data_IF_150963918172
#
_entry.id   IF_150963918172
#
_cell.length_a   1.000
_cell.length_b   1.000
_cell.length_c   1.000
_cell.angle_alpha   90.00
_cell.angle_beta   90.00
_cell.angle_gamma   90.00
#
_symmetry.space_group_name_H-M   'P 1'
#
loop_
_entity.id
_entity.type
_entity.pdbx_description
1 polymer ?
#
# COMPACT_ATOMS: atom_id res chain seq x y z
N UNK A 1 9.70 -60.11 -13.64
CA UNK A 1 9.48 -59.15 -14.43
C UNK A 1 9.00 -57.91 -13.70
N UNK A 2 9.80 -57.00 -12.86
CA UNK A 2 9.68 -55.76 -12.26
C UNK A 2 9.09 -54.60 -13.10
N UNK A 3 8.49 -54.69 -13.08
CA UNK A 3 7.19 -53.08 -13.19
C UNK A 3 6.46 -52.51 -12.34
N UNK A 4 6.60 -52.01 -11.37
CA UNK A 4 6.05 -50.83 -10.42
C UNK A 4 6.91 -49.89 -9.90
N UNK A 5 7.47 -48.57 -10.72
CA UNK A 5 8.22 -47.63 -10.85
C UNK A 5 7.89 -46.22 -11.48
N UNK A 6 6.75 -45.98 -11.64
CA UNK A 6 6.56 -44.37 -12.08
C UNK A 6 4.70 -44.31 -11.18
N UNK A 7 4.91 -43.54 -10.75
CA UNK A 7 3.79 -42.66 -9.63
C UNK A 7 3.67 -42.06 -8.60
N UNK A 8 4.71 -41.64 -8.41
CA UNK A 8 5.30 -41.11 -6.61
C UNK A 8 6.03 -39.97 -6.39
N UNK A 9 6.42 -39.47 -7.28
CA UNK A 9 7.06 -37.85 -7.40
C UNK A 9 6.15 -36.58 -8.21
N UNK A 10 4.98 -36.66 -8.30
CA UNK A 10 4.43 -35.44 -8.26
C UNK A 10 3.71 -34.97 -7.41
N UNK A 11 3.47 -35.47 -6.19
CA UNK A 11 2.70 -34.52 -5.03
C UNK A 11 3.12 -34.16 -4.64
N UNK A 12 4.86 -34.02 -3.88
CA UNK A 12 5.53 -33.24 -3.24
C UNK A 12 5.79 -31.50 -3.85
N UNK A 13 5.49 -31.12 -4.73
CA UNK A 13 5.55 -30.01 -5.25
C UNK A 13 4.48 -28.44 -5.41
N UNK A 14 3.64 -29.41 -4.74
CA UNK A 14 2.21 -28.51 -5.03
C UNK A 14 1.92 -26.81 -3.64
N UNK A 15 2.58 -27.76 -2.54
CA UNK A 15 2.34 -26.41 -1.36
C UNK A 15 2.78 -24.79 -1.90
N UNK A 16 4.11 -24.90 -2.44
CA UNK A 16 4.71 -23.58 -2.95
C UNK A 16 4.48 -22.99 -3.77
N UNK A 17 3.48 -23.30 -4.45
CA UNK A 17 2.76 -22.57 -5.66
C UNK A 17 1.70 -22.21 -5.11
N UNK A 18 0.46 -22.58 -4.63
CA UNK A 18 -0.29 -22.22 -3.63
C UNK A 18 -0.28 -21.12 -2.87
N UNK A 19 1.00 -20.89 -1.79
CA UNK A 19 1.02 -19.94 -0.92
C UNK A 19 1.43 -18.92 -1.94
N UNK A 20 2.23 -19.10 -2.97
CA UNK A 20 2.95 -18.12 -3.54
C UNK A 20 1.73 -17.06 -4.51
N UNK A 21 0.63 -17.79 -5.31
CA UNK A 21 -0.43 -17.35 -5.36
C UNK A 21 -1.25 -17.04 -4.64
N UNK A 22 -1.11 -16.98 -3.15
CA UNK A 22 -2.24 -16.55 -2.26
C UNK A 22 -1.32 -15.21 -1.52
N UNK A 23 -0.20 -14.88 -1.87
CA UNK A 23 0.50 -14.28 -1.12
C UNK A 23 0.27 -12.71 -2.49
N UNK A 24 1.27 -13.33 -4.07
CA UNK A 24 0.70 -12.29 -4.73
C UNK A 24 -1.10 -11.87 -4.80
N UNK A 25 -2.22 -12.29 -4.96
CA UNK A 25 -2.84 -12.22 -5.20
C UNK A 25 -3.34 -10.75 -3.20
N UNK A 26 -2.73 -11.75 -2.33
CA UNK A 26 -2.88 -10.08 -1.28
C UNK A 26 -2.03 -9.06 -1.47
N UNK A 27 -1.30 -9.09 -1.99
CA UNK A 27 -0.28 -7.99 -2.23
C UNK A 27 -0.72 -7.56 -3.41
N UNK A 28 -1.05 -7.55 -4.47
CA UNK A 28 -2.17 -7.10 -5.50
C UNK A 28 -3.62 -6.53 -5.00
N UNK A 29 -4.07 -7.10 -3.98
CA UNK A 29 -5.17 -6.47 -3.59
C UNK A 29 -4.80 -5.08 -2.30
N UNK A 30 -4.04 -5.23 -2.18
CA UNK A 30 -3.49 -4.02 -0.90
C UNK A 30 -3.25 -3.42 -1.91
N UNK A 31 -2.09 -3.25 -2.50
CA UNK A 31 -1.51 -2.67 -3.54
C UNK A 31 -2.51 -1.02 -3.97
N UNK A 32 -3.84 -2.28 -4.73
CA UNK A 32 -4.76 -1.68 -4.98
C UNK A 32 -5.44 -0.21 -4.37
N UNK A 33 -5.45 -1.12 -3.09
CA UNK A 33 -5.65 -0.06 -2.12
C UNK A 33 -5.53 1.05 -1.86
N UNK A 34 -4.07 0.85 -1.71
CA UNK A 34 -2.80 1.99 -1.20
C UNK A 34 -2.86 2.93 -2.64
N UNK A 35 -2.90 2.48 -3.84
CA UNK A 35 -2.80 3.14 -5.06
C UNK A 35 -4.21 4.00 -5.00
N UNK A 36 -5.31 3.71 -4.55
CA UNK A 36 -6.43 4.49 -4.57
C UNK A 36 -6.45 5.58 -3.01
N UNK A 37 -5.61 5.17 -2.58
CA UNK A 37 -5.37 6.02 -1.47
C UNK A 37 -4.74 7.23 -1.52
N UNK A 38 -3.55 7.23 -2.34
CA UNK A 38 -2.56 8.04 -3.19
C UNK A 38 -2.98 9.05 -4.09
N UNK A 39 -3.89 8.02 -5.04
CA UNK A 39 -4.75 8.78 -6.04
C UNK A 39 -5.19 10.01 -5.43
N UNK A 40 -6.50 9.53 -4.42
CA UNK A 40 -7.00 10.66 -3.81
C UNK A 40 -6.62 11.65 -2.81
N UNK A 41 -5.49 11.08 -2.12
CA UNK A 41 -4.98 12.47 -1.73
C UNK A 41 -3.87 13.03 -2.77
N UNK A 42 -3.60 12.61 -4.10
CA UNK A 42 -3.42 13.59 -5.12
C UNK A 42 -4.14 14.93 -5.53
N UNK A 43 -5.32 13.92 -5.49
CA UNK A 43 -6.65 15.19 -6.05
C UNK A 43 -6.99 16.02 -5.28
N UNK A 44 -6.76 15.60 -3.93
CA UNK A 44 -6.98 16.41 -2.95
C UNK A 44 -6.34 17.58 -2.75
N UNK A 45 -4.96 17.07 -2.91
CA UNK A 45 -4.08 18.16 -2.75
C UNK A 45 -4.15 19.30 -3.96
N UNK A 46 -4.16 18.45 -4.99
CA UNK A 46 -4.43 19.44 -6.32
C UNK A 46 -5.81 20.64 -6.06
N UNK A 47 -6.70 20.04 -5.47
CA UNK A 47 -7.81 20.90 -5.07
C UNK A 47 -7.69 21.75 -4.13
N UNK A 48 -6.72 21.77 -3.26
CA UNK A 48 -6.11 22.55 -2.12
C UNK A 48 -5.35 23.71 -2.64
N UNK A 49 -4.41 23.41 -3.71
CA UNK A 49 -3.55 24.39 -4.24
C UNK A 49 -4.49 25.14 -5.45
N UNK A 50 -5.74 24.98 -6.08
CA UNK A 50 -6.53 25.05 -6.99
C UNK A 50 -7.52 25.99 -5.78
N UNK A 51 -7.70 25.96 -4.68
CA UNK A 51 -8.71 26.84 -4.29
C UNK A 51 -8.70 28.06 -4.27
N UNK A 52 -9.73 28.84 -4.28
CA UNK A 52 -9.71 30.31 -4.52
C UNK A 52 -9.74 30.90 -2.48
N UNK A 53 -10.80 29.81 -1.77
CA UNK A 53 -10.75 30.11 -0.35
C UNK A 53 -10.15 29.68 0.58
N UNK A 54 -9.13 30.42 1.64
CA UNK A 54 -8.48 29.47 2.73
C UNK A 54 -9.49 28.49 3.33
N UNK A 55 -11.00 28.21 3.72
CA UNK A 55 -11.56 27.49 3.94
C UNK A 55 -11.31 26.14 2.99
N UNK A 56 -11.69 26.15 1.86
CA UNK A 56 -11.41 25.03 0.73
C UNK A 56 -10.52 24.78 0.68
N UNK A 57 -9.59 25.42 0.82
CA UNK A 57 -7.76 25.35 0.89
C UNK A 57 -7.37 24.17 1.86
N UNK A 58 -7.73 24.66 2.93
CA UNK A 58 -7.52 23.83 4.66
C UNK A 58 -8.32 22.65 4.60
N UNK A 59 -9.51 21.96 3.54
CA UNK A 59 -10.56 20.97 4.09
C UNK A 59 -9.95 20.21 3.24
N UNK A 60 -9.50 20.73 1.66
CA UNK A 60 -8.90 19.95 0.89
C UNK A 60 -7.23 19.00 1.25
N UNK A 61 -6.83 20.16 1.68
CA UNK A 61 -5.13 19.82 2.14
C UNK A 61 -5.25 18.91 3.00
N UNK A 62 -6.46 19.06 4.23
CA UNK A 62 -6.56 18.42 5.79
C UNK A 62 -7.31 16.66 4.71
N UNK A 63 -8.35 16.93 3.52
CA UNK A 63 -8.53 15.44 3.30
C UNK A 63 -7.24 14.89 2.36
N UNK A 64 -6.15 15.54 1.77
CA UNK A 64 -5.22 14.83 1.04
C UNK A 64 -4.28 14.60 2.64
N UNK A 65 -4.04 14.73 3.55
CA UNK A 65 -3.26 14.21 4.61
C UNK A 65 -4.07 13.06 5.23
N UNK A 66 -5.62 12.92 5.30
CA UNK A 66 -5.77 12.09 5.77
C UNK A 66 -6.16 10.95 4.42
N UNK A 67 -5.96 10.91 3.25
CA UNK A 67 -5.94 9.75 2.13
C UNK A 67 -4.20 9.29 2.11
N UNK A 68 -3.41 9.73 2.34
CA UNK A 68 -2.03 9.56 2.62
C UNK A 68 -1.54 8.83 3.94
N UNK A 69 -2.12 9.59 4.73
CA UNK A 69 -2.48 8.47 6.07
C UNK A 69 -3.06 6.98 6.05
N UNK A 70 -3.82 7.30 5.77
CA UNK A 70 -4.51 5.89 5.15
C UNK A 70 -3.79 4.86 4.27
N UNK A 71 -3.18 5.37 3.15
CA UNK A 71 -1.94 4.67 2.61
C UNK A 71 -0.98 4.22 3.21
N UNK A 72 -0.41 4.77 4.15
CA UNK A 72 0.54 4.77 5.00
C UNK A 72 0.15 3.26 5.88
N UNK A 73 -0.98 3.59 6.48
CA UNK A 73 -1.53 2.52 7.61
C UNK A 73 -1.94 1.28 6.60
N UNK A 74 -2.27 1.31 5.37
CA UNK A 74 -2.62 0.16 4.46
C UNK A 74 -1.43 -0.55 3.95
N UNK A 75 -0.43 0.22 3.75
CA UNK A 75 1.07 -0.60 3.58
C UNK A 75 1.69 -1.28 4.91
N UNK A 76 1.47 -0.31 5.70
CA UNK A 76 1.96 -1.11 7.34
C UNK A 76 1.21 -2.59 7.51
N UNK A 77 -0.06 -2.47 6.99
CA UNK A 77 -0.71 -3.63 7.07
C UNK A 77 -0.08 -4.61 6.47
N UNK A 78 -0.21 -4.59 5.19
CA UNK A 78 0.42 -5.29 4.00
C UNK A 78 1.92 -5.71 4.37
N UNK A 79 2.99 -4.98 4.57
CA UNK A 79 3.86 -5.22 5.53
C UNK A 79 4.26 -6.04 6.49
N UNK A 80 3.59 -6.19 7.47
CA UNK A 80 3.26 -6.81 8.34
C UNK A 80 2.49 -7.94 8.30
N UNK A 81 1.91 -8.34 7.09
CA UNK A 81 1.82 -9.81 6.31
C UNK A 81 2.72 -10.25 5.71
N UNK A 82 3.23 -9.51 5.09
CA UNK A 82 4.65 -10.42 4.26
C UNK A 82 5.73 -10.19 4.87
N UNK A 83 5.68 -9.62 5.96
CA UNK A 83 6.72 -9.76 7.10
C UNK A 83 6.78 -11.83 8.23
N UNK A 84 5.61 -11.81 8.19
CA UNK A 84 5.46 -13.29 8.84
C UNK A 84 4.97 -14.17 7.66
N UNK A 85 5.64 -13.94 6.14
CA UNK A 85 5.62 -15.31 5.10
C UNK A 85 7.25 -14.74 4.46
N UNK A 86 7.79 -14.32 5.13
CA UNK A 86 9.53 -14.03 4.13
C UNK A 86 8.97 -13.56 3.14
N UNK A 87 8.35 -12.46 2.86
CA UNK A 87 7.93 -12.22 1.41
C UNK A 87 9.00 -10.87 0.70
N UNK A 88 8.84 -11.88 -0.60
CA UNK A 88 9.11 -11.12 -1.80
C UNK A 88 8.27 -9.78 -1.31
N UNK A 89 8.18 -8.39 -2.16
CA UNK A 89 7.65 -7.18 -1.97
C UNK A 89 7.62 -6.53 -0.19
N UNK A 90 8.55 -7.41 0.68
CA UNK A 90 8.12 -6.55 2.47
C UNK A 90 9.20 -5.29 2.07
N UNK A 91 10.21 -5.46 1.35
CA UNK A 91 10.99 -3.91 1.84
C UNK A 91 10.38 -2.74 0.17
N UNK A 92 9.77 -3.35 -0.69
CA UNK A 92 8.85 -2.13 -1.57
C UNK A 92 7.77 -1.78 -0.90
N UNK A 93 6.79 -2.81 0.11
CA UNK A 93 5.92 -1.95 0.77
C UNK A 93 5.94 -1.37 2.21
N UNK A 94 7.28 -1.65 2.95
CA UNK A 94 7.91 -0.35 3.28
C UNK A 94 8.35 1.04 3.33
N UNK A 95 8.98 0.80 2.03
CA UNK A 95 9.02 2.24 1.20
C UNK A 95 7.97 2.95 0.73
N UNK A 96 7.12 2.29 0.46
CA UNK A 96 5.63 2.98 0.09
C UNK A 96 5.09 3.46 1.51
N UNK A 97 4.81 3.04 2.56
CA UNK A 97 4.52 3.03 3.80
C UNK A 97 4.99 4.82 4.14
N UNK A 98 6.85 4.46 4.24
CA UNK A 98 7.41 5.55 4.22
C UNK A 98 7.14 6.58 3.76
N UNK A 99 7.14 6.38 2.45
CA UNK A 99 6.73 7.69 1.19
C UNK A 99 5.49 8.50 1.52
N UNK A 100 4.02 7.32 1.59
CA UNK A 100 2.99 7.67 2.18
C UNK A 100 3.37 8.88 3.47
N UNK A 101 3.75 8.21 4.24
CA UNK A 101 4.02 9.78 5.48
C UNK A 101 4.48 10.60 5.30
N UNK A 102 5.77 10.57 5.03
CA UNK A 102 6.42 11.64 4.38
C UNK A 102 5.48 12.81 3.28
N UNK A 103 5.06 12.14 2.67
CA UNK A 103 3.98 12.97 1.95
C UNK A 103 2.84 13.66 3.25
N UNK A 104 1.95 13.04 4.08
CA UNK A 104 1.41 13.24 4.68
C UNK A 104 1.76 14.16 5.72
N UNK A 105 2.97 13.70 5.86
CA UNK A 105 3.92 15.07 7.02
C UNK A 105 4.05 16.65 5.93
N UNK A 106 4.75 16.19 5.16
CA UNK A 106 5.03 17.55 3.66
C UNK A 106 3.61 18.10 3.74
N UNK A 107 2.67 17.57 3.27
CA UNK A 107 1.53 18.39 2.94
C UNK A 107 0.86 19.18 4.58
N UNK A 108 0.91 18.36 5.36
CA UNK A 108 0.59 18.72 7.17
C UNK A 108 1.25 19.88 7.28
N UNK A 109 2.63 19.93 6.86
CA UNK A 109 3.47 21.31 7.51
C UNK A 109 3.55 22.23 6.62
N UNK A 110 3.22 22.25 5.24
CA UNK A 110 2.95 22.91 3.81
C UNK A 110 1.63 24.28 4.37
N UNK A 111 0.53 23.16 5.09
CA UNK A 111 -0.35 23.80 5.49
C UNK A 111 -1.35 24.45 6.74
N UNK A 112 0.39 23.66 7.42
CA UNK A 112 -0.49 24.12 9.40
C UNK A 112 -0.19 25.48 9.44
N UNK A 113 0.86 25.98 8.65
CA UNK A 113 1.59 27.38 8.39
C UNK A 113 0.44 28.24 8.17
N UNK A 114 -0.85 27.29 6.65
CA UNK A 114 -1.66 28.45 6.38
C UNK A 114 -2.49 28.38 7.09
N UNK A 115 -3.17 27.33 7.66
CA UNK A 115 -4.31 27.13 8.42
C UNK A 115 -4.94 26.83 9.32
N UNK A 116 -3.30 26.78 10.47
CA UNK A 116 -3.67 27.67 12.05
C UNK A 116 -4.32 25.92 12.76
#
# INVERSE_FOLDING_TARGET
MRAFLFGLCALLLLPSAALAQSDEYTYNSYTRDIKKQTDAGWEELQAADASATHEERCRHASAAVYSYNQAAQTSATLAQVLSYRGGEYYDSTVELRDAARDIAQQVEDMYNEQCG
#
